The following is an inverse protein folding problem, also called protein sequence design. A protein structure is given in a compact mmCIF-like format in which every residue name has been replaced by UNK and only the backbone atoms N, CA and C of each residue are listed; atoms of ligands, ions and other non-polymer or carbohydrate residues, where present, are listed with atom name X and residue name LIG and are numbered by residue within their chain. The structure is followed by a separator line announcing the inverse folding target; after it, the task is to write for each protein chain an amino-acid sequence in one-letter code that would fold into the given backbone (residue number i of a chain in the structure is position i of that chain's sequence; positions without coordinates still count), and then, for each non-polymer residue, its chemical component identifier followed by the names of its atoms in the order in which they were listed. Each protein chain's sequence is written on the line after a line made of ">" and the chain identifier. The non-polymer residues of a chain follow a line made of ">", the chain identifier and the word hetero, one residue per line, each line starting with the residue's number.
data_IF_072369490264
#
_entry.id   IF_072369490264
#
_cell.length_a   1.000
_cell.length_b   1.000
_cell.length_c   1.000
_cell.angle_alpha   90.00
_cell.angle_beta   90.00
_cell.angle_gamma   90.00
#
_symmetry.space_group_name_H-M   'P 1'
#
loop_
_entity.id
_entity.type
_entity.pdbx_description
1 polymer ?
#
# COMPACT_ATOMS: atom_id res chain seq x y z
N UNK A 1 4.22 -17.01 -27.68
CA UNK A 1 2.88 -16.82 -26.81
C UNK A 1 2.35 -15.45 -27.25
N UNK A 2 1.30 -15.31 -27.53
CA UNK A 2 0.71 -14.19 -27.28
C UNK A 2 0.59 -13.10 -26.06
N UNK A 3 0.76 -12.13 -25.65
CA UNK A 3 0.42 -11.27 -24.65
C UNK A 3 -0.27 -10.66 -24.91
N UNK A 4 -1.82 -10.37 -23.75
CA UNK A 4 -2.81 -9.87 -24.09
C UNK A 4 -3.05 -8.93 -23.04
N UNK A 5 -3.14 -7.26 -23.28
CA UNK A 5 -3.05 -6.20 -22.63
C UNK A 5 -4.22 -5.62 -22.54
N UNK A 6 -5.18 -5.02 -21.47
CA UNK A 6 -6.08 -3.47 -21.69
C UNK A 6 -5.80 -2.59 -23.23
N UNK A 7 -6.55 -2.68 -23.44
CA UNK A 7 -6.09 -1.44 -24.77
C UNK A 7 -6.79 -0.41 -24.48
N UNK A 8 -7.00 0.33 -23.34
CA UNK A 8 -7.13 1.34 -22.53
C UNK A 8 -7.91 2.45 -23.02
N UNK A 9 -8.94 1.72 -24.08
CA UNK A 9 -10.08 2.46 -24.75
C UNK A 9 -10.91 2.32 -23.49
N UNK A 10 -11.69 3.93 -22.86
CA UNK A 10 -12.51 4.05 -22.19
C UNK A 10 -14.23 3.62 -22.78
N UNK A 11 -14.81 2.71 -22.29
CA UNK A 11 -16.18 2.33 -22.30
C UNK A 11 -16.57 1.47 -21.01
N UNK A 12 -18.27 0.99 -21.88
CA UNK A 12 -18.76 0.08 -20.69
C UNK A 12 -18.33 -0.95 -21.17
N UNK A 13 -17.16 -1.68 -21.78
CA UNK A 13 -16.93 -2.83 -22.31
C UNK A 13 -15.65 -2.80 -22.11
N UNK A 14 -15.16 -3.94 -21.34
CA UNK A 14 -13.13 -4.32 -21.49
C UNK A 14 -12.70 -4.59 -22.75
N UNK A 15 -11.71 -3.62 -23.24
CA UNK A 15 -11.46 -3.70 -24.93
C UNK A 15 -9.91 -4.55 -24.65
N UNK A 16 -9.36 -5.33 -25.51
CA UNK A 16 -7.70 -5.96 -25.21
C UNK A 16 -7.39 -5.68 -26.80
N UNK A 17 -6.29 -5.72 -26.47
CA UNK A 17 -5.25 -5.31 -27.43
C UNK A 17 -4.18 -6.38 -27.36
N UNK A 18 -3.06 -6.43 -28.23
CA UNK A 18 -1.66 -7.59 -28.30
C UNK A 18 -0.83 -6.38 -27.19
N UNK A 19 0.07 -6.69 -26.67
CA UNK A 19 0.85 -6.37 -25.64
C UNK A 19 2.02 -6.16 -27.06
N UNK A 20 2.23 -6.95 -27.45
CA UNK A 20 3.50 -6.69 -28.92
C UNK A 20 3.39 -5.54 -29.56
N UNK A 21 2.38 -4.33 -29.23
CA UNK A 21 1.91 -3.30 -29.76
C UNK A 21 2.14 -2.50 -29.14
N UNK A 22 1.91 -2.16 -28.09
CA UNK A 22 2.03 -0.79 -26.72
C UNK A 22 3.59 -0.74 -26.49
N UNK A 23 4.48 -1.61 -26.38
CA UNK A 23 5.96 -1.70 -25.69
C UNK A 23 6.47 -2.05 -26.51
N UNK A 24 7.88 -1.47 -27.35
CA UNK A 24 8.97 -2.30 -27.42
C UNK A 24 9.45 -3.55 -26.52
N UNK A 25 8.69 -4.28 -25.60
CA UNK A 25 9.12 -5.03 -24.24
C UNK A 25 10.55 -5.13 -25.13
N UNK A 26 11.17 -4.91 -24.00
CA UNK A 26 12.65 -5.62 -23.86
C UNK A 26 12.31 -7.01 -24.13
N UNK A 27 13.29 -7.26 -24.61
CA UNK A 27 13.92 -9.00 -25.07
C UNK A 27 13.51 -9.53 -23.26
N UNK A 28 12.68 -10.40 -23.29
CA UNK A 28 12.51 -11.10 -22.13
C UNK A 28 13.66 -11.01 -21.45
N UNK A 29 14.14 -10.82 -20.26
CA UNK A 29 14.91 -10.82 -19.41
C UNK A 29 15.14 -12.57 -18.89
N UNK A 30 16.28 -13.05 -18.56
CA UNK A 30 16.09 -14.49 -17.94
C UNK A 30 15.11 -14.25 -16.78
N UNK A 31 14.47 -15.57 -16.42
CA UNK A 31 13.81 -15.41 -15.31
C UNK A 31 14.49 -15.39 -13.98
N UNK A 32 15.16 -15.49 -13.63
CA UNK A 32 16.17 -15.42 -12.94
C UNK A 32 16.27 -13.85 -12.29
N UNK A 33 16.63 -13.03 -13.02
CA UNK A 33 17.23 -11.55 -13.53
C UNK A 33 15.76 -10.68 -13.14
N UNK A 34 14.19 -11.83 -13.94
CA UNK A 34 13.27 -10.84 -13.56
C UNK A 34 12.53 -11.08 -11.84
N UNK A 35 13.02 -11.90 -11.50
CA UNK A 35 12.71 -12.36 -10.16
C UNK A 35 13.33 -11.84 -9.31
N UNK A 36 15.17 -11.20 -9.50
CA UNK A 36 15.94 -10.59 -9.16
C UNK A 36 15.68 -9.01 -9.02
N UNK A 37 14.99 -8.60 -9.52
CA UNK A 37 14.01 -6.90 -10.17
C UNK A 37 12.96 -6.94 -9.24
N UNK A 38 12.15 -7.75 -9.47
CA UNK A 38 10.98 -8.33 -8.59
C UNK A 38 11.64 -7.97 -6.67
N UNK A 39 12.09 -8.94 -6.64
CA UNK A 39 12.80 -8.75 -4.86
C UNK A 39 13.10 -7.66 -4.55
N UNK A 40 14.15 -7.13 -5.62
CA UNK A 40 14.89 -5.59 -5.23
C UNK A 40 13.64 -4.37 -5.02
N UNK A 41 12.67 -3.98 -6.11
CA UNK A 41 11.88 -3.79 -6.24
C UNK A 41 10.34 -3.87 -5.01
N UNK A 42 10.19 -4.56 -4.58
CA UNK A 42 9.20 -5.08 -3.44
C UNK A 42 9.87 -4.86 -2.65
N UNK A 43 11.23 -5.25 -1.71
CA UNK A 43 11.63 -4.64 -0.69
C UNK A 43 12.03 -3.09 -0.86
N UNK A 44 12.38 -2.51 -1.96
CA UNK A 44 12.56 -1.11 -1.74
C UNK A 44 11.25 -0.10 -1.65
N UNK A 45 9.96 -0.94 -1.39
CA UNK A 45 9.15 0.12 -1.76
C UNK A 45 7.96 -0.59 -0.27
N UNK A 46 8.72 -1.69 -0.16
CA UNK A 46 7.78 -2.26 0.97
C UNK A 46 8.54 -3.08 1.93
N UNK A 47 10.04 -2.63 2.36
CA UNK A 47 10.75 -3.09 3.42
C UNK A 47 10.70 -2.24 4.55
N UNK A 48 10.50 -2.88 5.99
CA UNK A 48 11.35 -3.82 6.08
C UNK A 48 10.20 -5.28 5.95
N UNK A 49 10.30 -6.21 5.95
CA UNK A 49 9.54 -7.46 4.67
C UNK A 49 10.16 -8.71 4.91
N UNK A 50 9.25 -9.66 5.31
CA UNK A 50 9.99 -10.81 5.37
C UNK A 50 9.62 -12.08 4.16
N UNK A 51 10.68 -12.52 3.57
CA UNK A 51 10.69 -13.54 2.71
C UNK A 51 9.05 -14.04 2.34
N UNK A 52 8.60 -14.45 3.61
CA UNK A 52 7.14 -14.88 3.15
C UNK A 52 6.40 -13.78 2.68
N UNK A 53 6.52 -12.35 3.21
CA UNK A 53 5.28 -11.26 2.42
C UNK A 53 5.82 -11.26 1.19
N UNK A 54 6.99 -11.40 0.11
CA UNK A 54 7.46 -11.48 -0.95
C UNK A 54 7.15 -12.26 -1.50
N UNK A 55 7.24 -13.74 -1.23
CA UNK A 55 6.57 -14.90 -1.63
C UNK A 55 4.72 -15.11 -1.37
N UNK A 56 3.83 -14.18 -0.57
CA UNK A 56 2.68 -14.32 -0.87
C UNK A 56 2.01 -12.95 -1.94
N UNK A 57 2.86 -12.33 -2.04
CA UNK A 57 2.23 -10.55 -2.52
C UNK A 57 2.90 -11.07 -4.24
N UNK A 58 3.90 -12.14 -5.03
CA UNK A 58 3.85 -11.91 -5.90
C UNK A 58 3.61 -13.56 -5.77
N UNK A 59 2.76 -14.20 -5.63
CA UNK A 59 2.61 -15.69 -5.94
C UNK A 59 3.62 -16.36 -6.06
N UNK A 60 4.78 -16.36 -5.23
CA UNK A 60 5.90 -17.24 -5.86
C UNK A 60 5.81 -18.11 -4.58
N UNK A 61 6.92 -19.43 -5.41
CA UNK A 61 7.33 -20.73 -4.42
C UNK A 61 8.30 -20.17 -3.58
N UNK A 62 8.44 -20.74 -2.48
CA UNK A 62 9.37 -20.17 -1.52
C UNK A 62 10.69 -20.73 -1.65
N UNK A 63 11.35 -21.36 -2.94
CA UNK A 63 12.31 -21.44 -3.71
C UNK A 63 12.68 -20.19 -4.66
N UNK A 64 11.50 -19.85 -5.25
CA UNK A 64 11.69 -18.72 -5.88
C UNK A 64 12.17 -17.51 -5.30
N UNK A 65 11.09 -17.23 -4.25
CA UNK A 65 11.95 -16.06 -3.38
C UNK A 65 12.99 -16.01 -2.88
N UNK A 66 13.38 -17.22 -2.42
CA UNK A 66 14.91 -17.09 -2.10
C UNK A 66 15.84 -16.93 -2.82
N UNK A 67 15.45 -17.46 -4.08
CA UNK A 67 16.65 -17.37 -5.17
C UNK A 67 16.47 -16.05 -5.75
N UNK A 68 15.50 -15.55 -5.47
CA UNK A 68 14.97 -13.86 -5.77
C UNK A 68 15.69 -12.61 -4.84
N UNK A 69 16.05 -13.36 -3.84
CA UNK A 69 16.69 -12.43 -2.92
C UNK A 69 18.07 -12.38 -3.27
N UNK A 70 18.33 -14.21 -2.94
CA UNK A 70 19.54 -14.10 -3.02
C UNK A 70 20.57 -13.48 -4.64
N UNK A 71 19.83 -13.45 -5.66
CA UNK A 71 20.12 -12.87 -6.72
C UNK A 71 20.02 -11.62 -6.93
N UNK A 72 19.24 -10.86 -6.16
CA UNK A 72 19.27 -9.40 -6.03
C UNK A 72 20.45 -9.15 -4.91
N UNK A 73 21.68 -9.47 -4.42
CA UNK A 73 23.00 -10.42 -3.78
C UNK A 73 23.06 -8.95 -2.86
N UNK A 74 23.48 -7.97 -2.90
CA UNK A 74 24.13 -7.08 -2.11
C UNK A 74 23.04 -5.54 -2.35
N UNK A 75 22.01 -5.87 -3.00
CA UNK A 75 21.17 -4.44 -2.94
C UNK A 75 20.57 -4.38 -1.85
N UNK A 76 19.80 -5.53 -1.38
CA UNK A 76 19.19 -5.92 0.38
C UNK A 76 20.30 -6.70 1.08
N UNK A 77 19.63 -6.32 2.81
CA UNK A 77 20.46 -7.15 3.47
C UNK A 77 19.38 -7.42 4.37
N UNK A 78 19.55 -8.06 5.37
CA UNK A 78 18.78 -8.67 6.19
C UNK A 78 19.05 -7.83 7.77
N UNK A 79 17.76 -7.73 8.77
CA UNK A 79 17.73 -7.05 9.85
C UNK A 79 16.78 -7.63 10.65
N UNK A 80 16.99 -7.90 12.00
CA UNK A 80 16.43 -8.52 12.95
C UNK A 80 15.80 -6.96 13.54
N UNK A 81 14.37 -7.23 13.47
CA UNK A 81 13.17 -6.46 14.67
C UNK A 81 12.56 -7.14 15.00
N UNK A 82 11.83 -7.01 16.11
CA UNK A 82 11.47 -7.34 16.89
C UNK A 82 11.49 -8.76 17.12
N UNK A 83 12.46 -9.20 17.16
CA UNK A 83 13.17 -10.93 16.92
C UNK A 83 12.19 -11.99 15.89
N UNK A 84 12.53 -11.04 15.11
CA UNK A 84 12.33 -11.92 13.40
C UNK A 84 12.83 -11.19 12.26
N UNK A 85 13.69 -12.09 11.51
CA UNK A 85 14.35 -11.05 10.23
C UNK A 85 13.30 -11.08 8.85
N UNK A 86 13.93 -9.47 9.11
CA UNK A 86 13.68 -8.75 7.79
C UNK A 86 14.14 -8.47 6.66
N UNK A 87 13.82 -8.19 5.43
CA UNK A 87 14.64 -7.79 4.29
C UNK A 87 14.05 -6.55 3.99
N UNK A 88 15.18 -5.48 3.63
CA UNK A 88 15.21 -4.41 3.31
C UNK A 88 16.25 -3.68 2.44
N UNK A 89 16.24 -2.66 1.76
CA UNK A 89 17.52 -2.10 0.61
C UNK A 89 18.37 -2.12 1.71
N UNK A 90 19.51 -1.95 1.41
CA UNK A 90 20.95 -1.65 1.85
C UNK A 90 21.43 -0.27 2.47
N UNK A 91 21.70 -0.05 3.44
CA UNK A 91 21.34 1.23 3.73
C UNK A 91 20.41 1.53 4.13
N UNK A 92 19.38 1.26 4.33
CA UNK A 92 18.04 1.59 4.81
C UNK A 92 17.47 1.88 6.50
N UNK A 93 18.73 1.36 7.43
CA UNK A 93 18.28 1.07 8.75
C UNK A 93 19.19 2.19 9.73
N UNK A 94 19.04 3.46 9.34
CA UNK A 94 19.65 4.46 9.56
C UNK A 94 19.00 5.35 10.11
N UNK A 95 17.93 5.12 9.96
CA UNK A 95 16.98 7.08 10.55
C UNK A 95 16.62 6.99 12.13
N UNK A 96 17.08 7.95 12.30
CA UNK A 96 16.47 8.43 13.52
C UNK A 96 15.52 9.03 14.16
N UNK A 97 14.98 8.90 15.57
CA UNK A 97 13.70 9.08 15.68
C UNK A 97 13.43 10.43 15.69
N UNK A 98 13.74 11.46 15.61
CA UNK A 98 13.12 12.50 14.76
C UNK A 98 12.97 12.70 13.33
N UNK A 99 13.86 11.88 12.36
CA UNK A 99 12.85 11.62 11.49
C UNK A 99 11.77 10.58 11.37
N UNK A 100 11.48 9.68 11.98
CA UNK A 100 10.73 9.14 11.80
C UNK A 100 8.76 9.80 12.68
N UNK A 101 9.45 10.28 13.62
CA UNK A 101 8.65 11.65 13.88
C UNK A 101 7.89 12.19 13.15
N UNK A 102 9.13 12.85 12.10
CA UNK A 102 8.48 13.79 10.88
C UNK A 102 7.69 12.88 10.05
N UNK A 103 7.80 11.68 9.86
CA UNK A 103 6.99 10.87 8.75
C UNK A 103 5.92 10.54 9.11
N UNK A 104 5.91 10.10 10.64
CA UNK A 104 4.61 9.34 11.10
C UNK A 104 3.75 10.39 11.44
N UNK A 105 3.84 12.09 11.54
CA UNK A 105 2.94 13.36 12.17
C UNK A 105 1.99 13.62 10.99
N UNK A 106 2.42 12.87 9.86
CA UNK A 106 1.26 13.32 8.72
C UNK A 106 0.40 11.71 8.55
N UNK A 107 -1.12 12.35 8.80
CA UNK A 107 -2.06 10.73 8.25
C UNK A 107 -2.35 10.93 7.21
N UNK A 108 -2.85 9.63 6.90
CA UNK A 108 -3.12 8.94 5.64
C UNK A 108 -4.62 9.15 5.28
N UNK A 109 -4.92 9.46 4.36
CA UNK A 109 -6.09 8.97 3.77
C UNK A 109 -6.00 7.62 1.85
N UNK A 110 -5.70 6.43 2.56
CA UNK A 110 -5.96 5.36 1.67
C UNK A 110 -7.07 5.10 1.30
N UNK A 111 -6.53 4.27 -0.44
CA UNK A 111 -7.77 3.48 -1.16
C UNK A 111 -7.86 2.71 -0.79
N UNK A 112 -9.85 2.36 -1.03
CA UNK A 112 -9.75 0.87 -1.44
C UNK A 112 -8.46 -0.32 -1.78
N UNK A 113 -8.24 -1.28 -1.49
CA UNK A 113 -7.00 -2.19 -2.05
C UNK A 113 -5.70 -1.63 -1.36
N UNK A 114 -5.36 -0.63 -0.82
CA UNK A 114 -3.94 0.06 -0.77
C UNK A 114 -3.11 -1.28 -0.68
N UNK A 115 -1.67 -0.77 -0.99
CA UNK A 115 -0.81 -1.54 -0.69
C UNK A 115 0.04 -1.55 1.01
N UNK A 116 -0.52 -0.41 1.36
CA UNK A 116 -0.40 -0.09 2.66
C UNK A 116 -0.73 -1.96 3.28
N UNK A 117 -1.52 -2.53 3.07
CA UNK A 117 -2.03 -3.29 3.48
C UNK A 117 -2.16 -5.09 3.14
N UNK A 118 -1.85 -4.39 1.46
CA UNK A 118 -1.90 -5.91 0.76
C UNK A 118 -0.36 -6.71 0.31
N UNK A 119 0.52 -5.47 0.49
CA UNK A 119 2.18 -5.97 0.44
C UNK A 119 2.55 -7.31 1.10
N UNK A 120 1.73 -7.52 2.32
CA UNK A 120 2.18 -7.81 3.33
C UNK A 120 1.33 -9.33 3.95
N UNK A 121 1.55 -10.47 4.01
CA UNK A 121 1.28 -11.44 4.31
C UNK A 121 0.39 -11.17 5.64
N UNK A 122 1.19 -10.98 6.88
CA UNK A 122 0.28 -10.22 7.64
C UNK A 122 -0.24 -8.96 7.56
N UNK A 123 -0.92 -8.44 8.30
CA UNK A 123 -1.37 -7.21 9.24
C UNK A 123 -1.58 -6.50 10.26
N UNK A 124 -0.70 -7.74 11.22
CA UNK A 124 -0.59 -6.76 12.91
C UNK A 124 0.25 -6.39 13.21
N UNK A 125 1.52 -5.43 12.42
CA UNK A 125 2.10 -4.44 12.25
C UNK A 125 1.21 -2.87 12.17
N UNK A 126 0.14 -3.20 11.11
CA UNK A 126 -0.35 -2.03 11.12
C UNK A 126 -1.64 -1.56 11.47
N UNK A 127 -2.91 -3.15 11.70
CA UNK A 127 -4.13 -3.01 11.89
C UNK A 127 -4.02 -3.89 13.25
N UNK A 128 -4.33 -3.69 14.33
CA UNK A 128 -4.79 -4.30 15.24
C UNK A 128 -5.77 -5.39 15.05
N UNK A 129 -6.02 -6.82 15.20
CA UNK A 129 -6.72 -8.13 14.85
C UNK A 129 -8.68 -7.30 15.08
N UNK A 130 -8.78 -6.36 16.65
CA UNK A 130 -9.91 -6.20 17.06
C UNK A 130 -10.56 -5.73 15.87
N UNK A 131 -9.87 -4.83 14.99
CA UNK A 131 -10.22 -4.13 14.17
C UNK A 131 -10.37 -4.60 12.18
N UNK A 132 -9.77 -5.79 12.79
CA UNK A 132 -9.48 -6.10 11.17
C UNK A 132 -11.44 -6.75 10.54
N UNK A 133 -12.13 -6.87 11.26
CA UNK A 133 -13.73 -7.37 10.51
C UNK A 133 -14.03 -5.73 10.03
N UNK A 134 -13.72 -4.67 10.94
CA UNK A 134 -14.10 -3.24 10.30
C UNK A 134 -13.66 -3.08 8.53
N UNK A 135 -12.48 -3.54 8.66
CA UNK A 135 -11.45 -2.71 7.40
C UNK A 135 -12.19 -3.97 6.13
N UNK A 136 -11.41 -5.36 6.40
CA UNK A 136 -11.93 -6.08 5.78
C UNK A 136 -13.30 -6.77 6.04
N UNK A 137 -15.01 -6.77 6.09
CA UNK A 137 -15.98 -7.01 6.53
C UNK A 137 -15.91 -8.47 5.86
N UNK A 138 -16.84 -9.60 6.59
CA UNK A 138 -16.83 -11.21 5.77
C UNK A 138 -15.65 -11.55 5.57
N UNK A 139 -14.29 -11.15 5.56
CA UNK A 139 -12.88 -11.42 5.40
C UNK A 139 -13.06 -12.03 3.65
N UNK A 140 -14.08 -11.38 2.84
CA UNK A 140 -14.31 -12.05 1.23
C UNK A 140 -13.22 -11.30 0.24
N UNK A 141 -12.48 -10.69 0.87
CA UNK A 141 -11.03 -10.32 0.15
C UNK A 141 -11.68 -8.10 -0.36
N UNK A 142 -13.00 -8.17 0.18
CA UNK A 142 -13.21 -6.67 -0.05
C UNK A 142 -12.32 -5.60 0.90
N UNK A 143 -11.28 -5.30 0.74
CA UNK A 143 -11.29 -4.07 1.76
C UNK A 143 -11.25 -2.36 1.58
N UNK A 144 -11.79 -1.50 2.59
CA UNK A 144 -12.33 -0.52 2.63
C UNK A 144 -10.80 0.56 2.51
N UNK A 145 -11.44 1.84 1.82
CA UNK A 145 -10.41 3.12 2.42
C UNK A 145 -10.06 2.99 3.73
N UNK A 146 -9.07 3.10 3.99
CA UNK A 146 -8.36 2.80 5.83
C UNK A 146 -7.63 4.69 5.93
N UNK A 147 -7.72 4.81 7.38
CA UNK A 147 -7.09 6.32 7.99
C UNK A 147 -5.85 5.56 8.58
N UNK A 148 -4.89 6.46 8.43
CA UNK A 148 -3.56 5.85 9.15
C UNK A 148 -3.11 6.95 9.48
N UNK A 149 -2.71 6.84 11.08
CA UNK A 149 -2.09 7.68 12.53
C UNK A 149 -1.11 7.31 12.78
N UNK A 150 -0.05 7.65 12.92
CA UNK A 150 1.02 7.34 13.15
C UNK A 150 1.49 5.52 13.12
N UNK A 151 1.32 4.92 11.90
CA UNK A 151 1.73 4.15 11.38
C UNK A 151 0.10 3.25 11.55
N UNK A 152 -0.38 3.80 12.42
CA UNK A 152 -1.68 2.30 12.64
C UNK A 152 -2.66 2.89 11.94
N UNK A 153 -3.80 1.76 11.39
CA UNK A 153 -5.21 1.78 10.95
C UNK A 153 -5.66 1.87 12.18
N UNK A 154 -6.75 3.61 12.18
CA UNK A 154 -7.40 3.75 13.32
C UNK A 154 -8.48 4.05 13.09
N UNK A 155 -8.72 3.91 11.64
CA UNK A 155 -10.98 4.27 11.10
C UNK A 155 -10.73 3.80 9.76
N UNK A 156 -11.85 3.88 9.26
CA UNK A 156 -11.38 3.95 7.86
C UNK A 156 -12.59 5.32 6.94
N UNK A 157 -12.39 5.34 5.90
CA UNK A 157 -12.73 6.71 5.09
C UNK A 157 -14.16 6.25 4.04
N UNK A 158 -15.20 7.31 3.80
CA UNK A 158 -15.64 7.17 2.46
C UNK A 158 -15.48 8.34 1.77
N UNK A 159 -16.24 8.95 0.48
CA UNK A 159 -16.09 10.15 0.26
C UNK A 159 -17.64 10.33 -0.45
N UNK A 160 -18.22 11.55 -0.33
CA UNK A 160 -19.35 11.71 -1.19
C UNK A 160 -19.31 13.08 -2.41
N UNK A 161 -19.09 12.29 -3.21
CA UNK A 161 -19.19 13.35 -4.56
C UNK A 161 -20.52 14.17 -4.62
N UNK A 162 -20.47 15.33 -4.58
CA UNK A 162 -21.80 16.65 -4.90
C UNK A 162 -21.32 17.83 -5.96
N UNK A 163 -22.21 18.19 -6.32
CA UNK A 163 -21.66 18.92 -7.74
C UNK A 163 -20.41 19.77 -7.62
N UNK A 164 -19.98 20.18 -6.86
CA UNK A 164 -18.72 21.00 -7.05
C UNK A 164 -17.71 20.80 -5.75
N UNK A 165 -18.18 19.88 -4.96
CA UNK A 165 -17.29 19.55 -4.00
C UNK A 165 -17.76 18.32 -3.44
N UNK A 166 -16.49 17.85 -2.30
CA UNK A 166 -16.40 15.95 -2.16
C UNK A 166 -16.30 16.47 -0.57
N UNK A 167 -17.44 15.24 -0.27
CA UNK A 167 -17.17 15.48 1.72
C UNK A 167 -16.32 14.02 1.55
N UNK A 168 -15.50 14.41 2.26
CA UNK A 168 -14.51 13.14 3.24
C UNK A 168 -15.14 12.86 4.88
N UNK A 169 -15.24 11.59 4.22
CA UNK A 169 -16.11 11.07 6.11
C UNK A 169 -15.26 10.06 6.36
N UNK A 170 -14.10 10.91 7.29
CA UNK A 170 -14.05 9.70 8.34
C UNK A 170 -14.76 8.73 9.73
N UNK A 171 -14.65 7.88 9.62
CA UNK A 171 -15.28 6.65 10.69
C UNK A 171 -13.85 6.46 11.62
N UNK A 172 -13.56 6.98 12.66
CA UNK A 172 -12.71 6.63 13.29
C UNK A 172 -13.01 5.28 14.55
N UNK A 173 -11.72 4.73 14.59
CA UNK A 173 -12.35 3.19 15.54
C UNK A 173 -12.07 3.46 17.25
N UNK A 174 -11.45 4.78 17.38
CA UNK A 174 -11.78 5.27 18.56
C UNK A 174 -11.25 6.91 18.42
N UNK A 175 -11.14 7.53 19.75
CA UNK A 175 -11.12 9.07 19.67
C UNK A 175 -9.64 9.53 18.85
N UNK A 176 -9.93 10.57 17.94
CA UNK A 176 -8.58 11.15 17.39
C UNK A 176 -8.22 12.32 17.89
N UNK A 177 -7.18 12.62 17.86
CA UNK A 177 -5.96 13.93 18.82
C UNK A 177 -6.94 15.10 17.77
N UNK A 178 -6.96 16.54 18.40
CA UNK A 178 -7.05 17.49 17.61
C UNK A 178 -6.09 18.18 16.36
N UNK A 179 -4.43 17.24 16.57
CA UNK A 179 -3.79 17.40 15.89
C UNK A 179 -3.90 15.85 14.37
N UNK A 180 -4.43 15.18 14.74
CA UNK A 180 -4.76 13.73 13.60
C UNK A 180 -5.73 14.71 13.27
N UNK A 181 -6.60 15.26 12.98
CA UNK A 181 -8.14 15.86 12.76
C UNK A 181 -7.39 17.20 11.57
N UNK A 182 -7.00 17.65 11.98
CA UNK A 182 -6.20 18.89 11.36
C UNK A 182 -5.61 18.37 10.35
N UNK A 183 -4.59 16.87 10.70
CA UNK A 183 -3.87 16.75 9.60
C UNK A 183 -4.52 16.00 8.25
N UNK A 184 -5.97 15.44 8.99
CA UNK A 184 -6.98 14.42 8.04
C UNK A 184 -7.69 15.46 7.52
N UNK A 185 -7.65 16.66 7.79
CA UNK A 185 -8.98 18.03 7.16
C UNK A 185 -7.75 18.48 5.94
N UNK A 186 -6.04 18.62 6.00
CA UNK A 186 -5.67 18.47 5.02
C UNK A 186 -4.87 17.56 4.15
N UNK A 187 -5.30 16.57 3.90
CA UNK A 187 -5.93 15.41 2.99
C UNK A 187 -6.59 15.03 2.76
N UNK A 188 -7.82 16.07 2.97
CA UNK A 188 -8.91 15.70 2.44
C UNK A 188 -9.20 17.01 1.75
N UNK A 189 -8.14 18.02 1.63
CA UNK A 189 -8.32 19.02 0.92
C UNK A 189 -7.14 18.65 -0.45
N UNK A 190 -6.16 17.57 -0.02
CA UNK A 190 -5.29 17.41 -1.10
C UNK A 190 -5.99 16.39 -2.16
N UNK A 191 -6.96 15.55 -1.54
CA UNK A 191 -7.80 14.71 -1.94
C UNK A 191 -8.74 15.74 -3.20
N UNK A 192 -9.60 16.59 -2.43
CA UNK A 192 -10.55 17.49 -3.72
C UNK A 192 -9.38 18.37 -4.76
N UNK A 193 -7.97 18.56 -4.14
CA UNK A 193 -7.64 19.38 -5.55
C UNK A 193 -7.22 18.14 -6.66
N UNK A 194 -7.06 16.79 -5.95
CA UNK A 194 -7.10 15.78 -6.81
C UNK A 194 -8.13 15.66 -8.21
N UNK A 195 -9.33 15.64 -7.49
CA UNK A 195 -9.96 15.63 -7.75
C UNK A 195 -11.22 17.23 -8.80
N UNK A 196 -10.15 18.18 -8.62
CA UNK A 196 -10.71 19.40 -9.15
C UNK A 196 -11.66 19.73 -8.74
N UNK A 197 -12.03 19.76 -6.96
CA UNK A 197 -13.05 19.79 -5.82
C UNK A 197 -12.92 20.50 -4.77
N UNK A 198 -14.05 21.68 -4.47
CA UNK A 198 -13.57 21.96 -2.83
C UNK A 198 -13.42 20.75 -2.06
N UNK A 199 -12.98 20.02 -1.16
CA UNK A 199 -13.36 19.66 0.07
C UNK A 199 -13.80 19.96 1.49
N UNK A 200 -14.54 18.76 1.86
CA UNK A 200 -14.90 18.80 3.28
C UNK A 200 -14.42 17.41 4.25
N UNK A 201 -14.18 17.92 5.70
CA UNK A 201 -14.11 16.63 6.35
C UNK A 201 -14.73 16.80 7.59
N UNK A 202 -15.54 15.45 7.26
CA UNK A 202 -16.49 14.88 8.43
C UNK A 202 -15.44 14.20 9.18
N UNK A 203 -15.84 14.22 10.41
CA UNK A 203 -14.98 12.91 11.54
C UNK A 203 -16.59 12.45 12.29
N UNK A 204 -17.05 11.29 12.38
CA UNK A 204 -17.99 10.66 12.92
C UNK A 204 -17.61 10.49 14.61
N UNK A 205 -18.23 10.49 15.41
CA UNK A 205 -17.97 9.96 16.81
C UNK A 205 -17.60 8.65 16.63
N UNK A 206 -16.28 7.87 17.66
CA UNK A 206 -16.30 6.98 17.60
C UNK A 206 -16.59 5.61 18.16
N UNK A 207 -18.06 4.84 17.62
CA UNK A 207 -18.65 3.82 18.41
C UNK A 207 -17.64 3.61 20.05
#
# INVERSE_FOLDING_TARGET
>A
HMVIVFDGVPGPVDSFRSGHTLASLREPRAREESLAEVALRYFSARGPATPGCLGWWANLTMGDTRGAIEAAGGALEEVELAGESFIVPTGSVDMGDAEVDSVLAEPLLLAAFDEYLLAYRSRDATLRPEWAPRVVPGRNGMFKPVVVVDGEVVGTWSRRVRKQRVEVVVEPFAGLSAGAVDGLARRAEQYGDFLGLAADLSVVPAD
#
